data_IF_034853044756
#
_entry.id   IF_034853044756
#
_cell.length_a   1.000
_cell.length_b   1.000
_cell.length_c   1.000
_cell.angle_alpha   90.00
_cell.angle_beta   90.00
_cell.angle_gamma   90.00
#
_symmetry.space_group_name_H-M   'P 1'
#
loop_
_entity.id
_entity.type
_entity.pdbx_description
1 polymer ?
#
# COMPACT_ATOMS: atom_id res chain seq x y z
N UNK A 1 17.30 15.37 -10.70
CA UNK A 1 16.76 16.34 -11.66
C UNK A 1 16.58 15.72 -12.53
N UNK A 2 15.29 16.48 -13.37
CA UNK A 2 14.63 15.72 -14.45
C UNK A 2 15.03 16.29 -15.62
N UNK A 3 14.82 15.43 -16.26
CA UNK A 3 15.81 15.80 -17.89
C UNK A 3 15.26 17.52 -18.44
N UNK A 4 16.48 18.15 -19.02
CA UNK A 4 15.68 19.50 -19.38
C UNK A 4 15.22 19.02 -20.92
N UNK A 5 15.07 18.17 -22.03
CA UNK A 5 14.40 17.72 -22.51
C UNK A 5 12.56 17.34 -22.63
N UNK A 6 12.75 17.06 -21.24
CA UNK A 6 11.09 16.74 -20.89
C UNK A 6 10.65 17.87 -20.50
N UNK A 7 11.44 18.69 -19.73
CA UNK A 7 11.14 20.23 -19.11
C UNK A 7 10.15 20.49 -20.51
N UNK A 8 11.31 21.38 -21.04
CA UNK A 8 10.77 21.76 -22.44
C UNK A 8 9.51 21.27 -22.93
N UNK A 9 9.50 20.26 -22.77
CA UNK A 9 8.13 19.36 -23.97
C UNK A 9 7.16 19.57 -22.70
N UNK A 10 6.65 19.21 -21.46
CA UNK A 10 6.00 18.92 -20.66
C UNK A 10 5.60 20.00 -19.21
N UNK A 11 6.91 20.86 -19.14
CA UNK A 11 7.12 21.33 -17.92
C UNK A 11 5.80 22.56 -17.60
N UNK A 12 5.63 23.03 -18.17
CA UNK A 12 3.91 23.39 -18.07
C UNK A 12 3.19 23.17 -17.62
N UNK A 13 2.72 21.90 -17.66
CA UNK A 13 1.87 20.84 -17.65
C UNK A 13 2.32 20.27 -16.17
N UNK A 14 3.08 20.70 -15.92
CA UNK A 14 4.01 19.71 -14.77
C UNK A 14 3.85 20.64 -13.25
N UNK A 15 2.57 20.18 -12.90
CA UNK A 15 2.41 20.64 -11.48
C UNK A 15 3.39 20.60 -10.28
N UNK A 16 3.30 21.44 -9.24
CA UNK A 16 3.94 20.79 -8.51
C UNK A 16 2.91 20.78 -6.58
N UNK A 17 2.74 19.87 -6.35
CA UNK A 17 3.59 18.49 -6.15
C UNK A 17 3.20 17.50 -7.77
N UNK A 18 4.22 16.71 -7.98
CA UNK A 18 3.91 15.63 -8.35
C UNK A 18 3.83 14.11 -7.81
N UNK A 19 2.69 13.10 -8.44
CA UNK A 19 2.70 11.88 -8.33
C UNK A 19 3.23 10.85 -8.75
N UNK A 20 4.09 10.16 -7.90
CA UNK A 20 4.52 9.28 -8.13
C UNK A 20 3.60 7.84 -7.86
N UNK A 21 3.69 6.47 -9.05
CA UNK A 21 2.76 5.64 -8.63
C UNK A 21 3.83 4.54 -8.80
N UNK A 22 3.48 3.34 -7.73
CA UNK A 22 4.27 2.04 -8.19
C UNK A 22 3.50 0.87 -8.75
N UNK A 23 4.42 0.07 -8.89
CA UNK A 23 3.83 -1.18 -9.18
C UNK A 23 2.24 -2.42 -8.32
N UNK A 24 2.81 -1.81 -7.00
CA UNK A 24 2.29 -2.27 -5.47
C UNK A 24 0.71 -1.58 -5.15
N UNK A 25 0.72 -0.30 -6.24
CA UNK A 25 -0.32 0.97 -6.08
C UNK A 25 -0.12 1.89 -4.53
N UNK A 26 1.30 1.66 -4.38
CA UNK A 26 1.54 3.18 -3.20
C UNK A 26 1.65 4.15 -4.54
N UNK A 27 1.54 5.40 -2.90
CA UNK A 27 1.46 6.90 -3.73
C UNK A 27 2.27 7.47 -3.14
N UNK A 28 3.35 8.35 -4.26
CA UNK A 28 3.87 9.27 -3.16
C UNK A 28 3.55 10.56 -4.07
N UNK A 29 3.83 11.86 -2.58
CA UNK A 29 3.48 12.97 -3.42
C UNK A 29 5.21 13.41 -3.12
N UNK A 30 5.55 14.03 -4.43
CA UNK A 30 6.51 14.60 -4.31
C UNK A 30 6.69 16.51 -5.24
N UNK A 31 7.69 17.05 -4.32
CA UNK A 31 7.74 18.27 -4.99
C UNK A 31 8.93 18.17 -5.40
N UNK A 32 8.99 18.88 -6.27
CA UNK A 32 10.25 19.81 -6.98
C UNK A 32 10.75 21.54 -6.91
N UNK A 33 11.79 21.55 -7.14
CA UNK A 33 12.46 22.92 -7.14
C UNK A 33 12.92 23.69 -8.44
N UNK A 34 13.02 25.00 -9.01
CA UNK A 34 13.34 24.79 -10.00
C UNK A 34 15.53 25.70 -9.90
N UNK A 35 15.91 25.45 -10.08
CA UNK A 35 17.01 25.98 -9.54
C UNK A 35 18.31 26.59 -11.09
N UNK A 36 18.97 27.32 -10.71
CA UNK A 36 20.02 27.77 -11.87
C UNK A 36 19.48 27.04 -12.73
N UNK A 37 19.85 27.96 -14.22
CA UNK A 37 19.54 27.24 -15.39
C UNK A 37 18.27 26.77 -15.96
N UNK A 38 17.38 26.92 -15.50
CA UNK A 38 16.00 26.31 -15.27
C UNK A 38 16.46 24.62 -15.03
N UNK A 39 16.80 24.79 -14.14
CA UNK A 39 16.77 22.80 -13.62
C UNK A 39 16.18 22.67 -12.83
N UNK A 40 15.10 21.76 -12.86
CA UNK A 40 14.27 21.25 -12.14
C UNK A 40 14.81 19.98 -11.12
N UNK A 41 14.47 19.71 -9.93
CA UNK A 41 15.21 18.66 -9.40
C UNK A 41 13.79 18.13 -8.43
N UNK A 42 13.44 17.13 -7.61
CA UNK A 42 12.73 16.81 -7.05
C UNK A 42 13.66 17.06 -5.51
N UNK A 43 12.75 17.48 -4.15
CA UNK A 43 12.82 17.78 -3.35
C UNK A 43 12.30 17.00 -1.66
N UNK A 44 11.02 18.34 -1.78
CA UNK A 44 10.33 17.41 -0.67
C UNK A 44 9.60 16.47 -0.75
N UNK A 45 10.17 15.14 -0.10
CA UNK A 45 9.47 13.96 -0.42
C UNK A 45 10.13 13.29 -1.26
N UNK A 46 11.25 13.77 -1.94
CA UNK A 46 11.92 12.81 -2.25
C UNK A 46 13.27 11.77 -1.23
N UNK A 47 13.27 12.61 -0.44
CA UNK A 47 14.30 11.68 0.29
C UNK A 47 13.52 10.67 1.25
N UNK A 48 11.96 10.87 1.63
CA UNK A 48 11.25 9.65 2.15
C UNK A 48 11.16 8.61 1.72
N UNK A 49 10.99 9.18 -0.30
CA UNK A 49 10.58 7.66 -0.91
C UNK A 49 11.84 6.95 -1.29
N UNK A 50 13.38 7.57 -1.60
CA UNK A 50 14.38 7.14 -2.10
C UNK A 50 14.39 6.23 -0.45
N UNK A 51 14.38 7.04 0.79
CA UNK A 51 14.24 5.67 2.34
C UNK A 51 14.14 4.61 2.31
N UNK A 52 12.51 4.97 2.05
CA UNK A 52 11.61 3.92 2.13
C UNK A 52 12.31 2.68 1.09
N UNK A 53 11.89 3.22 0.06
CA UNK A 53 12.88 1.67 -0.96
C UNK A 53 14.21 1.47 -0.88
N UNK A 54 14.73 2.01 0.00
CA UNK A 54 16.38 1.72 -0.42
C UNK A 54 17.45 2.10 -1.40
N UNK A 55 16.93 3.48 -1.68
CA UNK A 55 17.52 3.86 -2.70
C UNK A 55 18.91 3.94 -2.74
N UNK A 56 19.69 3.53 -3.09
CA UNK A 56 21.26 4.03 -3.65
C UNK A 56 22.11 3.82 -4.78
N UNK A 57 23.20 4.39 -4.80
CA UNK A 57 24.27 4.20 -5.94
C UNK A 57 24.21 2.85 -6.64
N UNK A 58 23.41 2.90 -7.94
CA UNK A 58 23.50 1.55 -8.77
C UNK A 58 21.90 1.27 -9.10
N UNK A 59 21.24 2.20 -7.97
CA UNK A 59 20.30 1.54 -8.52
C UNK A 59 19.47 2.21 -9.40
N UNK A 60 18.52 2.20 -10.63
CA UNK A 60 18.02 3.41 -11.28
C UNK A 60 16.50 2.91 -11.37
N UNK A 61 15.70 4.57 -11.97
CA UNK A 61 14.37 4.14 -11.89
C UNK A 61 13.86 4.64 -13.44
N UNK A 62 12.70 4.30 -13.69
CA UNK A 62 11.94 4.45 -15.00
C UNK A 62 10.68 4.70 -14.71
N UNK A 63 10.92 6.26 -14.96
CA UNK A 63 9.16 6.97 -14.76
C UNK A 63 8.67 7.38 -16.50
N UNK A 64 7.53 6.81 -16.34
CA UNK A 64 6.72 6.50 -17.21
C UNK A 64 5.61 7.96 -17.10
N UNK A 65 5.60 8.92 -17.37
CA UNK A 65 4.67 10.32 -17.83
C UNK A 65 3.40 9.89 -18.00
N UNK A 66 1.84 9.93 -17.38
CA UNK A 66 0.85 9.65 -17.53
C UNK A 66 0.16 10.82 -17.95
N UNK A 67 0.55 12.48 -17.73
CA UNK A 67 -0.03 13.61 -17.90
C UNK A 67 -0.45 14.04 -16.49
N UNK A 68 -0.68 15.24 -16.40
CA UNK A 68 -1.56 15.50 -15.18
C UNK A 68 -0.54 15.36 -14.05
N UNK A 69 1.03 15.39 -14.40
CA UNK A 69 1.86 15.48 -13.00
C UNK A 69 2.26 14.42 -12.42
N UNK A 70 1.51 13.06 -13.20
CA UNK A 70 1.12 11.70 -12.59
C UNK A 70 2.38 10.91 -13.46
N UNK A 71 3.16 10.15 -12.49
CA UNK A 71 4.17 9.24 -13.08
C UNK A 71 4.02 7.98 -12.50
N UNK A 72 4.12 6.94 -13.23
CA UNK A 72 4.06 5.68 -12.66
C UNK A 72 5.79 4.89 -12.78
N UNK A 73 6.39 4.70 -11.45
CA UNK A 73 7.50 4.34 -11.43
C UNK A 73 8.21 3.06 -11.23
N UNK A 74 8.92 2.71 -12.20
CA UNK A 74 9.55 1.11 -11.41
C UNK A 74 11.06 1.44 -11.15
N UNK A 75 11.00 0.69 -9.86
CA UNK A 75 12.55 0.55 -9.64
C UNK A 75 13.64 -0.71 -9.26
N UNK A 76 15.17 -0.43 -10.01
CA UNK A 76 15.39 -1.50 -10.10
C UNK A 76 16.67 -1.35 -9.52
N UNK A 77 17.44 -2.68 -8.37
CA UNK A 77 17.85 -2.75 -8.21
C UNK A 77 19.43 -2.74 -8.83
N UNK A 78 20.49 -2.54 -7.88
CA UNK A 78 22.10 -2.89 -8.70
C UNK A 78 22.19 -4.27 -9.73
N UNK A 79 21.33 -4.86 -9.68
CA UNK A 79 21.92 -6.02 -10.10
C UNK A 79 20.97 -5.83 -11.53
N UNK A 80 20.10 -4.81 -11.98
CA UNK A 80 19.27 -4.72 -13.10
C UNK A 80 17.67 -5.26 -12.79
N UNK A 81 17.38 -6.40 -11.43
CA UNK A 81 16.31 -6.52 -11.32
C UNK A 81 15.38 -5.56 -11.02
N UNK A 82 14.11 -5.55 -11.09
CA UNK A 82 12.89 -4.85 -10.11
C UNK A 82 12.64 -5.49 -9.09
N UNK A 83 12.93 -4.57 -7.77
CA UNK A 83 13.00 -4.91 -6.57
C UNK A 83 11.47 -4.95 -6.61
N UNK A 84 11.36 -6.22 -5.05
CA UNK A 84 10.20 -6.54 -4.64
C UNK A 84 9.68 -5.22 -3.14
N UNK A 85 8.67 -4.88 -4.04
CA UNK A 85 8.01 -3.65 -3.16
C UNK A 85 7.06 -3.94 -2.29
N UNK A 86 7.48 -3.51 -0.98
CA UNK A 86 6.53 -3.43 0.86
C UNK A 86 5.02 -3.66 -0.26
N UNK A 87 4.41 -4.27 1.10
CA UNK A 87 2.56 -4.80 1.03
C UNK A 87 2.53 -3.77 2.22
N UNK A 88 1.22 -2.77 1.88
CA UNK A 88 1.07 -2.45 3.00
C UNK A 88 -0.25 -3.24 3.49
N UNK A 89 0.16 -3.83 4.62
CA UNK A 89 -1.03 -4.49 4.82
C UNK A 89 -1.95 -3.62 5.92
N UNK A 90 -2.97 -3.48 5.21
CA UNK A 90 -4.19 -2.71 5.50
C UNK A 90 -4.57 -3.65 6.10
N UNK A 91 -4.60 -4.34 7.64
CA UNK A 91 -5.54 -5.07 7.92
C UNK A 91 -7.40 -4.37 8.11
N UNK A 92 -7.76 -4.26 7.36
CA UNK A 92 -9.08 -3.67 7.20
C UNK A 92 -9.91 -4.35 8.72
N UNK A 93 -9.47 -3.74 9.90
CA UNK A 93 -10.56 -3.76 11.14
C UNK A 93 -11.83 -3.02 10.57
N UNK A 94 -12.57 -3.89 10.19
CA UNK A 94 -14.12 -3.53 9.77
C UNK A 94 -14.34 -4.03 11.35
N UNK A 95 -14.86 -2.51 12.12
CA UNK A 95 -15.77 -2.45 13.74
C UNK A 95 -17.05 -2.16 13.21
N UNK A 96 -17.54 -3.26 13.22
CA UNK A 96 -19.31 -3.27 13.51
C UNK A 96 -19.41 -4.31 14.14
N UNK A 97 -19.65 -3.68 15.69
CA UNK A 97 -21.06 -3.09 16.17
C UNK A 97 -21.85 -4.29 16.56
N UNK A 98 -21.88 -4.91 17.45
CA UNK A 98 -23.15 -5.24 18.35
C UNK A 98 -22.79 -6.57 19.16
N UNK A 99 -22.74 -6.69 20.35
CA UNK A 99 -24.12 -6.83 21.33
C UNK A 99 -23.36 -6.46 23.08
N UNK A 100 -24.33 -5.83 23.44
CA UNK A 100 -24.68 -5.18 24.82
C UNK A 100 -24.20 -6.47 25.79
N UNK A 101 -23.55 -5.97 26.47
CA UNK A 101 -23.10 -6.19 28.59
C UNK A 101 -23.96 -7.68 28.58
N UNK A 102 -23.17 -8.06 29.75
CA UNK A 102 -23.15 -8.78 30.34
C UNK A 102 -21.77 -9.24 31.28
N UNK A 103 -21.66 -8.52 32.25
CA UNK A 103 -20.63 -9.51 33.58
C UNK A 103 -21.70 -10.02 35.04
N UNK A 104 -21.87 -11.25 34.88
CA UNK A 104 -22.22 -11.81 36.51
C UNK A 104 -21.34 -13.38 36.31
N UNK A 105 -20.94 -13.32 37.09
CA UNK A 105 -20.53 -14.85 37.44
C UNK A 105 -21.06 -15.12 38.43
N UNK A 106 -21.30 -16.38 38.42
CA UNK A 106 -21.69 -17.38 39.41
C UNK A 106 -21.48 -19.30 38.96
N UNK A 107 -20.16 -19.25 39.57
CA UNK A 107 -20.14 -21.04 39.14
C UNK A 107 -21.67 -21.57 40.24
N UNK A 108 -22.08 -22.81 39.73
CA UNK A 108 -22.65 -23.70 40.19
C UNK A 108 -22.27 -25.02 40.04
N UNK A 109 -21.59 -25.84 40.51
CA UNK A 109 -21.34 -26.86 40.51
C UNK A 109 -23.33 -27.62 41.21
N UNK A 110 -23.49 -28.28 40.29
CA UNK A 110 -24.61 -29.26 40.53
C UNK A 110 -24.89 -30.23 40.01
N UNK A 111 -25.03 -31.67 40.25
CA UNK A 111 -24.74 -32.95 40.13
C UNK A 111 -26.06 -33.85 38.90
N UNK A 112 -25.84 -34.10 38.11
CA UNK A 112 -26.09 -35.69 37.75
C UNK A 112 -27.77 -35.74 37.05
N UNK A 113 -28.84 -36.73 36.32
CA UNK A 113 -27.84 -37.43 35.33
C UNK A 113 -28.34 -37.51 33.99
N UNK A 114 -27.69 -37.14 32.75
CA UNK A 114 -28.07 -37.48 31.53
C UNK A 114 -29.51 -38.56 31.29
N UNK A 115 -30.57 -38.69 30.44
CA UNK A 115 -31.39 -39.11 29.86
C UNK A 115 -30.71 -39.79 28.39
N UNK A 116 -30.39 -41.26 28.36
CA UNK A 116 -30.36 -42.10 27.71
C UNK A 116 -30.16 -41.93 26.20
N UNK A 117 -29.69 -42.17 25.20
CA UNK A 117 -29.59 -42.66 23.89
C UNK A 117 -30.60 -43.60 23.39
N UNK A 118 -31.72 -43.44 22.56
CA UNK A 118 -32.54 -44.61 21.40
C UNK A 118 -31.59 -44.49 20.16
N UNK A 119 -31.32 -45.56 19.42
CA UNK A 119 -30.96 -46.02 18.37
C UNK A 119 -31.90 -46.28 17.44
N UNK A 120 -31.39 -45.55 15.97
CA UNK A 120 -31.42 -45.54 14.90
C UNK A 120 -32.88 -46.43 14.21
N UNK A 121 -33.88 -46.11 12.99
CA UNK A 121 -33.79 -46.62 12.46
C UNK A 121 -33.72 -45.79 10.70
N UNK A 122 -33.80 -46.87 9.69
CA UNK A 122 -33.30 -45.95 8.77
C UNK A 122 -34.68 -45.68 7.63
N UNK A 123 -34.20 -44.58 6.83
CA UNK A 123 -34.45 -44.89 5.28
C UNK A 123 -35.86 -44.64 5.02
N UNK A 124 -36.22 -43.16 4.13
CA UNK A 124 -37.48 -43.98 3.11
C UNK A 124 -36.80 -42.28 2.02
N UNK A 125 -36.68 -43.12 0.85
CA UNK A 125 -36.74 -42.32 -0.22
C UNK A 125 -38.20 -42.33 -1.01
N UNK A 126 -38.04 -40.74 -1.46
CA UNK A 126 -38.77 -40.29 -2.30
C UNK A 126 -38.53 -38.86 -3.13
#
# INVERSE_FOLDING_TARGET
MIPRSFVKRYGEELLNPVMLKLPNGAKWEVHWTKCDHDDIYFEKGWENFAKHYSLSNGHFLVFRYEGGSQFQVLIFDGSALEIDYPTSNSSTHHAEGTNTSHEDVEEIDDDSPLPRKQKANPGNFF
#
